data_IF_367050414607
#
_entry.id   IF_367050414607
#
_cell.length_a   1.000
_cell.length_b   1.000
_cell.length_c   1.000
_cell.angle_alpha   90.00
_cell.angle_beta   90.00
_cell.angle_gamma   90.00
#
_symmetry.space_group_name_H-M   'P 1'
#
loop_
_entity.id
_entity.type
_entity.pdbx_description
1 polymer ?
#
# COMPACT_ATOMS: atom_id res chain seq x y z
N UNK A 1 14.44 -18.52 51.75
CA UNK A 1 14.70 -17.53 51.73
C UNK A 1 15.92 -17.88 50.44
N UNK A 2 15.29 -18.35 49.25
CA UNK A 2 16.64 -18.47 48.34
C UNK A 2 17.26 -17.30 47.87
N UNK A 3 19.10 -16.87 47.73
CA UNK A 3 19.18 -15.79 47.49
C UNK A 3 18.75 -14.61 46.13
N UNK A 4 18.47 -13.75 46.17
CA UNK A 4 18.22 -13.49 44.92
C UNK A 4 19.17 -12.94 43.89
N UNK A 5 19.19 -13.33 42.58
CA UNK A 5 20.52 -13.58 41.89
C UNK A 5 20.39 -11.75 41.45
N UNK A 6 21.18 -10.80 41.57
CA UNK A 6 21.40 -10.05 41.17
C UNK A 6 22.53 -9.68 40.01
N UNK A 7 21.46 -9.43 38.58
CA UNK A 7 21.97 -9.54 37.56
C UNK A 7 23.40 -8.59 37.51
N UNK A 8 24.14 -8.90 37.18
CA UNK A 8 25.32 -7.52 36.78
C UNK A 8 24.59 -7.05 35.92
N UNK A 9 24.97 -5.20 36.57
CA UNK A 9 24.98 -4.01 35.83
C UNK A 9 25.17 -3.71 34.65
N UNK A 10 26.28 -4.30 33.78
CA UNK A 10 26.86 -4.03 32.45
C UNK A 10 26.42 -5.54 31.75
N UNK A 11 25.24 -6.42 32.19
CA UNK A 11 24.81 -6.89 31.44
C UNK A 11 23.05 -6.74 30.85
N UNK A 12 23.30 -5.42 32.10
CA UNK A 12 21.85 -4.34 31.52
C UNK A 12 21.83 -3.80 30.30
N UNK A 13 20.92 -3.72 29.25
CA UNK A 13 20.54 -2.84 28.21
C UNK A 13 20.28 -1.11 29.16
N UNK A 14 21.04 -0.27 28.53
CA UNK A 14 20.63 0.83 28.99
C UNK A 14 19.74 1.62 28.84
N UNK A 15 18.72 0.94 27.61
CA UNK A 15 17.44 1.47 27.27
C UNK A 15 16.28 0.80 27.46
N UNK A 16 16.21 -0.59 27.81
CA UNK A 16 15.24 -1.74 27.81
C UNK A 16 15.67 -1.97 29.39
N UNK A 17 16.69 -1.87 30.32
CA UNK A 17 16.76 -2.04 31.49
C UNK A 17 17.00 -3.36 31.93
N UNK A 18 17.29 -4.21 30.69
CA UNK A 18 16.70 -6.27 30.34
C UNK A 18 18.31 -6.68 30.13
N UNK A 19 18.49 -7.62 30.50
CA UNK A 19 19.71 -8.34 29.71
C UNK A 19 19.96 -8.02 28.50
N UNK A 20 20.52 -8.08 27.66
CA UNK A 20 20.91 -7.40 26.68
C UNK A 20 21.39 -9.12 25.88
N UNK A 21 20.32 -9.25 24.82
CA UNK A 21 20.57 -10.73 24.00
C UNK A 21 21.37 -10.24 22.54
N UNK A 22 21.20 -9.38 22.22
CA UNK A 22 22.78 -9.35 21.58
C UNK A 22 22.88 -8.12 21.70
N UNK A 23 24.51 -7.80 22.37
CA UNK A 23 24.93 -6.61 22.82
C UNK A 23 25.78 -6.47 21.68
N UNK A 24 25.63 -4.87 21.08
CA UNK A 24 25.90 -4.24 20.02
C UNK A 24 26.57 -2.58 20.68
N UNK A 25 27.66 -2.32 20.41
CA UNK A 25 28.09 -1.11 20.70
C UNK A 25 28.32 0.08 19.97
N UNK A 26 27.90 1.43 19.72
CA UNK A 26 27.91 2.27 18.91
C UNK A 26 28.61 3.38 18.88
N UNK A 27 29.24 3.93 17.98
CA UNK A 27 30.58 4.78 17.68
C UNK A 27 30.46 5.58 19.17
N UNK A 28 29.94 5.59 20.26
CA UNK A 28 30.35 6.53 21.26
C UNK A 28 30.26 5.46 22.02
N UNK A 29 30.78 4.23 22.07
CA UNK A 29 31.41 3.06 22.73
C UNK A 29 30.45 2.37 23.75
N UNK A 30 29.02 3.29 24.28
CA UNK A 30 27.86 2.39 24.80
C UNK A 30 27.83 1.30 23.98
N UNK A 31 27.28 0.15 24.67
CA UNK A 31 27.03 -1.44 24.13
C UNK A 31 25.50 -1.01 24.95
N UNK A 32 24.62 -1.67 23.53
CA UNK A 32 22.86 -1.69 24.13
C UNK A 32 22.54 -2.94 23.24
N UNK A 33 21.47 -3.41 24.03
CA UNK A 33 20.82 -4.53 22.85
C UNK A 33 20.42 -4.31 21.93
N UNK A 34 20.61 -5.05 20.94
CA UNK A 34 21.07 -4.46 19.03
C UNK A 34 18.98 -4.20 19.25
N UNK A 35 18.24 -4.71 19.30
CA UNK A 35 16.53 -4.49 18.70
C UNK A 35 15.96 -3.26 19.58
N UNK A 36 17.11 -2.96 21.15
CA UNK A 36 16.53 -1.76 21.63
C UNK A 36 17.20 -0.18 20.69
N UNK A 37 18.80 -0.33 20.91
CA UNK A 37 19.29 0.45 19.79
C UNK A 37 18.77 1.03 18.67
N UNK A 38 18.20 0.19 17.41
CA UNK A 38 17.54 0.02 16.00
C UNK A 38 16.22 0.51 16.38
N UNK A 39 15.67 0.71 17.67
CA UNK A 39 14.14 0.87 17.82
C UNK A 39 14.62 2.47 17.88
N UNK A 40 15.12 2.64 19.07
CA UNK A 40 15.42 3.83 19.30
C UNK A 40 16.06 5.09 18.21
N UNK A 41 17.53 4.45 17.23
CA UNK A 41 17.27 5.02 16.10
C UNK A 41 16.62 5.35 14.84
N UNK A 42 15.33 4.64 14.68
CA UNK A 42 14.52 4.38 13.90
C UNK A 42 13.40 5.51 14.31
N UNK A 43 13.16 5.53 15.26
CA UNK A 43 11.82 6.02 16.08
C UNK A 43 12.74 7.96 16.55
N UNK A 44 13.66 8.27 16.86
CA UNK A 44 14.07 9.60 17.01
C UNK A 44 14.03 10.21 15.54
N UNK A 45 13.62 11.34 15.52
CA UNK A 45 14.35 12.89 14.84
C UNK A 45 15.59 13.01 14.41
N UNK A 46 16.63 12.39 15.44
CA UNK A 46 17.55 12.59 15.19
C UNK A 46 18.29 11.41 15.83
N UNK A 47 19.22 11.06 14.87
CA UNK A 47 19.78 9.47 15.36
C UNK A 47 20.89 9.81 16.76
N UNK A 48 20.74 9.93 17.60
CA UNK A 48 21.69 10.26 18.69
C UNK A 48 21.47 8.90 19.97
N UNK A 49 23.00 8.97 20.64
CA UNK A 49 23.23 7.81 21.64
C UNK A 49 22.35 8.69 22.73
N UNK A 50 21.64 6.96 22.88
CA UNK A 50 20.84 7.16 24.58
C UNK A 50 21.60 8.34 25.41
N UNK A 51 22.53 7.41 25.64
CA UNK A 51 23.39 7.69 27.19
C UNK A 51 24.29 9.06 27.18
N UNK A 52 25.17 9.52 25.93
CA UNK A 52 25.65 10.17 25.64
C UNK A 52 24.88 11.42 25.13
N UNK A 53 24.17 11.50 24.16
CA UNK A 53 23.50 12.60 23.77
C UNK A 53 24.57 12.95 22.22
N UNK A 54 25.19 12.01 21.87
CA UNK A 54 25.84 12.52 20.52
C UNK A 54 25.31 11.47 19.72
N UNK A 55 25.82 12.70 18.20
CA UNK A 55 24.67 12.05 17.14
C UNK A 55 25.80 11.04 16.69
N UNK A 56 24.58 9.67 16.02
CA UNK A 56 25.39 8.71 15.50
C UNK A 56 25.46 8.87 13.92
N UNK A 57 26.09 8.46 13.30
CA UNK A 57 25.94 8.95 11.18
C UNK A 57 24.82 8.03 11.32
N UNK A 58 24.13 8.42 10.42
CA UNK A 58 23.24 7.34 10.07
C UNK A 58 23.80 5.84 8.93
N UNK A 59 24.97 6.18 9.15
CA UNK A 59 25.28 5.00 8.36
C UNK A 59 26.56 3.77 8.95
N UNK A 60 26.48 3.98 10.24
CA UNK A 60 27.79 3.42 11.08
C UNK A 60 26.85 2.36 11.57
N UNK A 61 27.80 1.27 11.19
CA UNK A 61 27.60 -0.23 11.33
C UNK A 61 27.58 -0.48 12.99
N UNK A 62 26.25 -0.97 13.80
CA UNK A 62 26.07 -1.73 15.12
C UNK A 62 27.49 -2.36 15.33
N UNK A 63 28.56 -2.18 15.91
CA UNK A 63 29.81 -3.19 16.20
C UNK A 63 28.92 -3.84 16.88
N UNK A 64 29.12 -5.31 16.51
CA UNK A 64 28.77 -6.20 18.07
C UNK A 64 29.68 -6.62 18.52
N UNK A 65 29.62 -6.91 20.14
CA UNK A 65 30.36 -6.76 21.73
C UNK A 65 30.28 -8.43 21.40
N UNK A 66 31.36 -9.36 21.14
CA UNK A 66 31.19 -10.93 21.22
C UNK A 66 31.46 -11.24 22.50
N UNK A 67 33.00 -10.35 22.86
CA UNK A 67 33.12 -10.65 24.27
C UNK A 67 31.91 -10.27 25.18
N UNK A 68 31.11 -9.47 25.54
CA UNK A 68 29.95 -9.38 26.41
C UNK A 68 28.47 -10.05 26.28
N UNK A 69 28.78 -10.47 24.93
CA UNK A 69 27.88 -11.69 24.68
C UNK A 69 27.52 -13.10 25.46
N UNK A 70 29.19 -13.41 24.87
CA UNK A 70 29.51 -14.41 25.83
C UNK A 70 29.43 -14.74 27.36
N UNK A 71 30.17 -13.50 27.57
CA UNK A 71 30.01 -13.15 29.13
C UNK A 71 28.40 -13.10 29.99
N UNK A 72 27.88 -12.79 28.92
CA UNK A 72 25.87 -12.91 29.46
C UNK A 72 26.24 -14.69 29.36
N UNK A 73 26.45 -15.01 27.88
CA UNK A 73 25.61 -16.20 28.05
C UNK A 73 26.09 -17.02 28.90
N UNK A 74 27.44 -17.05 29.61
CA UNK A 74 28.05 -17.97 30.47
C UNK A 74 27.57 -17.51 31.78
N UNK A 75 26.96 -16.18 32.62
CA UNK A 75 26.45 -16.14 33.44
C UNK A 75 25.19 -16.53 33.20
N UNK A 76 24.21 -16.30 32.39
CA UNK A 76 23.07 -17.70 32.31
C UNK A 76 22.92 -18.54 32.39
N UNK A 77 23.95 -19.59 32.03
CA UNK A 77 24.33 -21.07 31.89
C UNK A 77 24.34 -21.19 33.33
N UNK A 78 25.13 -20.61 34.00
CA UNK A 78 25.88 -20.67 35.46
C UNK A 78 24.69 -20.54 36.23
N UNK A 79 23.47 -19.63 36.31
CA UNK A 79 22.58 -19.19 36.70
C UNK A 79 21.50 -19.78 36.37
N UNK A 80 21.08 -20.95 35.88
CA UNK A 80 19.89 -21.77 34.52
C UNK A 80 19.06 -22.22 36.21
N UNK A 81 19.45 -22.33 37.28
CA UNK A 81 18.71 -22.97 38.31
C UNK A 81 18.08 -21.78 39.19
N UNK A 82 18.42 -20.74 38.88
CA UNK A 82 17.75 -19.28 39.34
C UNK A 82 16.93 -18.87 38.21
N UNK A 83 16.48 -19.35 37.32
CA UNK A 83 15.27 -19.05 36.09
C UNK A 83 16.42 -18.68 35.22
N UNK A 84 17.44 -18.50 34.75
CA UNK A 84 17.88 -17.66 33.25
C UNK A 84 18.47 -18.47 32.79
N UNK A 85 17.17 -18.57 31.42
CA UNK A 85 17.85 -19.22 30.36
C UNK A 85 18.70 -18.64 29.61
N UNK A 86 19.73 -19.81 28.99
CA UNK A 86 20.73 -19.59 28.06
C UNK A 86 20.14 -18.55 26.67
N UNK A 87 20.89 -17.65 27.05
CA UNK A 87 20.59 -16.67 25.38
C UNK A 87 21.31 -17.41 24.12
N UNK A 88 20.28 -18.11 23.45
CA UNK A 88 20.80 -18.28 22.06
C UNK A 88 21.68 -17.63 21.11
N UNK A 89 23.09 -17.98 20.33
CA UNK A 89 23.87 -17.14 20.05
C UNK A 89 22.94 -16.62 18.51
N UNK A 90 22.82 -15.58 18.36
CA UNK A 90 22.02 -14.87 17.28
C UNK A 90 22.73 -15.31 15.97
N UNK A 91 22.17 -16.35 14.76
CA UNK A 91 23.16 -16.94 13.46
C UNK A 91 23.48 -15.58 12.92
N UNK A 92 24.81 -15.68 12.14
CA UNK A 92 25.49 -14.79 12.38
C UNK A 92 24.72 -13.66 10.73
N UNK A 93 24.59 -12.63 10.32
CA UNK A 93 23.53 -12.53 9.10
C UNK A 93 24.11 -12.78 7.99
N UNK A 94 23.26 -13.22 7.00
CA UNK A 94 23.73 -13.50 5.69
C UNK A 94 24.57 -12.39 5.07
N UNK A 95 25.62 -12.82 4.39
CA UNK A 95 26.75 -12.47 3.54
C UNK A 95 26.41 -12.23 1.90
N UNK A 96 26.11 -11.12 1.52
CA UNK A 96 26.07 -10.45 0.01
C UNK A 96 26.68 -11.34 -1.00
N UNK A 97 28.21 -12.37 -0.93
CA UNK A 97 29.06 -13.08 -0.90
C UNK A 97 27.55 -14.43 -1.54
N UNK A 98 27.26 -14.48 0.17
CA UNK A 98 26.36 -16.16 0.07
C UNK A 98 24.95 -15.78 -0.81
N UNK A 99 24.50 -15.11 -1.06
CA UNK A 99 23.46 -14.40 -1.67
C UNK A 99 22.82 -14.98 -3.09
N UNK A 100 24.91 -13.62 -3.63
CA UNK A 100 25.22 -13.92 -5.25
C UNK A 100 25.37 -15.31 -5.47
N UNK A 101 25.90 -16.19 -4.62
CA UNK A 101 26.78 -17.48 -5.23
C UNK A 101 24.77 -18.79 -5.24
N UNK A 102 24.16 -18.24 -4.42
CA UNK A 102 22.77 -18.68 -4.46
C UNK A 102 21.91 -18.30 -5.67
N UNK A 103 22.06 -17.18 -6.02
CA UNK A 103 21.64 -16.60 -7.56
C UNK A 103 21.79 -17.27 -8.81
N UNK A 104 23.54 -17.14 -8.69
CA UNK A 104 24.14 -17.66 -9.40
C UNK A 104 24.15 -19.01 -10.41
N UNK A 105 23.87 -19.76 -8.75
CA UNK A 105 23.98 -21.19 -8.79
C UNK A 105 22.38 -21.79 -9.34
N UNK A 106 21.36 -20.83 -8.72
CA UNK A 106 20.00 -21.19 -9.34
C UNK A 106 20.01 -20.41 -11.05
N UNK A 107 20.24 -19.66 -11.06
CA UNK A 107 20.18 -18.89 -12.92
C UNK A 107 20.91 -19.85 -13.48
N UNK A 108 22.31 -20.46 -13.29
CA UNK A 108 23.06 -21.13 -13.92
C UNK A 108 22.38 -22.70 -14.73
N UNK A 109 21.75 -23.20 -13.77
CA UNK A 109 21.01 -25.03 -13.90
C UNK A 109 20.67 -25.25 -14.78
N UNK A 110 20.75 -26.35 -15.39
CA UNK A 110 20.21 -27.21 -16.49
C UNK A 110 18.49 -27.00 -15.77
N UNK A 111 18.06 -27.58 -14.95
CA UNK A 111 16.38 -27.31 -14.58
C UNK A 111 15.98 -26.00 -13.95
N UNK A 112 16.30 -24.82 -14.52
CA UNK A 112 15.77 -23.61 -14.02
C UNK A 112 14.98 -23.26 -12.97
N UNK A 113 13.28 -23.96 -13.48
CA UNK A 113 12.72 -23.99 -12.39
C UNK A 113 12.29 -24.31 -11.25
N UNK A 114 12.94 -25.52 -11.07
CA UNK A 114 13.50 -25.98 -9.58
C UNK A 114 14.10 -25.54 -8.47
N UNK A 115 15.64 -24.93 -9.39
CA UNK A 115 16.53 -24.21 -8.66
C UNK A 115 16.30 -23.09 -8.33
N UNK A 116 15.07 -22.35 -9.16
CA UNK A 116 14.60 -21.08 -9.04
C UNK A 116 13.60 -21.39 -8.05
N UNK A 117 12.89 -22.17 -7.46
CA UNK A 117 11.94 -22.30 -6.60
C UNK A 117 12.75 -22.45 -5.11
N UNK A 118 14.05 -23.16 -5.15
CA UNK A 118 14.66 -23.76 -3.90
C UNK A 118 15.01 -22.27 -3.35
N UNK A 119 16.01 -22.01 -4.34
CA UNK A 119 16.60 -20.69 -4.03
C UNK A 119 15.61 -19.36 -3.65
N UNK A 120 14.29 -19.35 -4.16
CA UNK A 120 13.74 -18.37 -3.73
C UNK A 120 13.18 -18.98 -3.01
N UNK A 121 12.79 -20.03 -1.89
CA UNK A 121 12.10 -19.99 -0.90
C UNK A 121 13.20 -19.78 0.49
N UNK A 122 14.28 -20.25 -0.31
CA UNK A 122 15.80 -20.40 1.13
C UNK A 122 16.23 -18.71 1.29
N UNK A 123 16.06 -17.77 0.02
CA UNK A 123 16.05 -16.11 -0.02
C UNK A 123 14.89 -15.63 1.03
N UNK A 124 13.64 -16.20 1.46
CA UNK A 124 12.57 -15.74 1.78
C UNK A 124 12.19 -16.23 3.18
N UNK A 125 13.52 -17.39 3.47
CA UNK A 125 13.45 -17.86 4.94
C UNK A 125 14.27 -17.29 5.45
N UNK A 126 15.40 -16.69 4.76
CA UNK A 126 16.53 -15.86 5.00
C UNK A 126 16.27 -14.37 5.83
N UNK A 127 15.36 -13.93 4.63
CA UNK A 127 14.64 -12.56 5.05
C UNK A 127 13.40 -12.64 6.19
N UNK A 128 12.54 -13.34 6.88
CA UNK A 128 11.69 -13.45 7.70
C UNK A 128 12.83 -14.06 9.09
N UNK A 129 13.86 -13.86 9.10
CA UNK A 129 14.49 -14.25 10.09
C UNK A 129 15.35 -13.24 10.58
N UNK A 130 15.57 -12.34 10.11
CA UNK A 130 16.20 -10.76 10.71
C UNK A 130 15.92 -9.54 9.58
N UNK A 131 15.65 -8.53 10.08
CA UNK A 131 15.25 -7.14 9.22
C UNK A 131 16.54 -6.79 8.59
N UNK A 132 18.12 -7.23 9.16
CA UNK A 132 19.05 -6.97 8.94
C UNK A 132 19.23 -8.15 7.50
N UNK A 133 18.72 -9.11 7.50
CA UNK A 133 19.01 -10.44 6.37
C UNK A 133 17.91 -9.77 5.34
N UNK A 134 16.78 -9.28 5.69
CA UNK A 134 16.25 -8.26 4.83
C UNK A 134 16.70 -7.57 3.93
N UNK A 135 17.37 -6.57 4.77
CA UNK A 135 18.22 -5.63 3.63
C UNK A 135 19.17 -6.27 3.45
N UNK A 136 19.72 -7.21 3.88
CA UNK A 136 21.21 -7.12 2.88
C UNK A 136 21.30 -8.35 1.54
N UNK A 137 19.76 -8.61 1.28
CA UNK A 137 18.87 -9.42 0.39
C UNK A 137 19.01 -8.34 -0.82
N UNK A 138 18.14 -7.51 -0.47
CA UNK A 138 17.52 -6.12 -1.43
C UNK A 138 19.00 -5.18 -1.68
N UNK A 139 19.96 -5.12 -0.69
CA UNK A 139 21.01 -4.21 -0.96
C UNK A 139 21.85 -5.66 -2.00
N UNK A 140 21.93 -7.53 -1.82
CA UNK A 140 23.17 -7.85 -2.46
C UNK A 140 22.94 -7.50 -4.17
N UNK A 141 23.83 -7.30 -4.81
CA UNK A 141 24.02 -7.16 -6.51
C UNK A 141 23.16 -8.40 -7.09
N UNK A 142 22.34 -7.82 -8.15
CA UNK A 142 21.63 -8.66 -8.94
C UNK A 142 20.55 -9.39 -8.73
N UNK A 143 20.18 -9.57 -7.00
CA UNK A 143 18.88 -9.72 -6.44
C UNK A 143 17.75 -9.49 -6.86
N UNK A 144 17.61 -8.45 -7.55
CA UNK A 144 16.32 -7.38 -7.70
C UNK A 144 15.81 -7.85 -9.13
N UNK A 145 17.10 -7.92 -9.97
CA UNK A 145 16.98 -8.12 -11.08
C UNK A 145 17.15 -9.91 -11.81
N UNK A 146 17.23 -9.68 -10.98
CA UNK A 146 16.92 -11.91 -11.21
C UNK A 146 15.53 -11.85 -10.47
N UNK A 147 15.05 -11.57 -9.37
CA UNK A 147 13.90 -11.47 -9.29
C UNK A 147 12.73 -10.78 -10.22
N UNK A 148 13.08 -10.13 -10.62
CA UNK A 148 12.10 -9.24 -12.18
C UNK A 148 12.40 -9.93 -13.59
N UNK A 149 13.52 -10.71 -13.63
CA UNK A 149 13.58 -11.71 -14.59
C UNK A 149 12.47 -13.17 -14.57
N UNK A 150 12.74 -13.54 -13.07
CA UNK A 150 11.82 -14.36 -13.54
C UNK A 150 10.34 -14.43 -13.65
N UNK A 151 9.98 -13.00 -13.16
CA UNK A 151 8.26 -12.16 -13.16
C UNK A 151 8.84 -12.14 -14.56
N UNK A 152 9.65 -11.60 -15.42
CA UNK A 152 9.12 -11.41 -16.86
C UNK A 152 8.98 -12.51 -17.89
N UNK A 153 9.79 -13.50 -17.60
CA UNK A 153 9.55 -14.84 -18.34
C UNK A 153 8.37 -15.52 -17.55
N UNK A 154 7.37 -14.88 -16.94
CA UNK A 154 6.18 -15.48 -17.11
C UNK A 154 5.57 -15.89 -18.04
N UNK A 155 5.24 -17.38 -18.21
CA UNK A 155 4.18 -17.98 -18.66
C UNK A 155 3.48 -19.09 -17.94
N UNK A 156 1.94 -19.17 -17.95
CA UNK A 156 1.00 -19.64 -17.47
C UNK A 156 1.02 -21.10 -17.50
N UNK A 157 1.21 -21.41 -18.65
CA UNK A 157 1.50 -23.21 -18.87
C UNK A 157 2.40 -23.68 -17.99
N UNK A 158 3.64 -22.96 -18.35
CA UNK A 158 4.75 -24.08 -17.58
C UNK A 158 4.72 -23.23 -15.84
N UNK A 159 3.82 -22.57 -15.34
CA UNK A 159 3.87 -21.96 -14.32
C UNK A 159 2.66 -23.00 -13.92
N UNK A 160 1.19 -23.54 -14.09
CA UNK A 160 0.93 -24.16 -13.81
C UNK A 160 1.49 -25.88 -13.51
N UNK A 161 2.59 -26.24 -14.49
CA UNK A 161 2.88 -27.91 -14.36
C UNK A 161 4.16 -27.23 -13.10
N UNK A 162 5.02 -26.18 -12.75
CA UNK A 162 5.16 -26.10 -11.93
C UNK A 162 4.82 -26.36 -10.22
N UNK A 163 3.43 -25.52 -10.44
CA UNK A 163 2.61 -25.64 -9.34
C UNK A 163 2.46 -27.13 -8.76
N UNK A 164 1.77 -28.30 -9.66
CA UNK A 164 1.66 -29.46 -9.62
C UNK A 164 3.06 -30.08 -9.00
N UNK A 165 3.92 -29.88 -9.48
CA UNK A 165 5.13 -30.51 -9.43
C UNK A 165 5.99 -29.93 -8.21
N UNK A 166 6.03 -28.73 -7.92
CA UNK A 166 6.68 -28.35 -6.74
C UNK A 166 6.13 -27.46 -5.41
N UNK A 167 4.52 -27.48 -5.66
CA UNK A 167 3.87 -26.73 -4.72
C UNK A 167 3.79 -25.24 -4.67
N UNK A 168 4.40 -24.35 -5.82
CA UNK A 168 4.85 -23.72 -5.87
C UNK A 168 5.59 -22.71 -7.22
N UNK A 169 4.79 -22.06 -8.16
CA UNK A 169 5.67 -21.44 -9.07
C UNK A 169 6.54 -20.57 -8.93
N UNK A 170 7.77 -20.47 -9.73
CA UNK A 170 9.17 -19.83 -9.84
C UNK A 170 8.46 -18.19 -9.54
N UNK A 171 7.46 -17.66 -10.36
CA UNK A 171 7.39 -16.40 -10.41
C UNK A 171 6.23 -16.16 -8.99
N UNK A 172 5.25 -17.01 -8.49
CA UNK A 172 4.60 -16.90 -7.07
C UNK A 172 6.13 -16.88 -6.07
N UNK A 173 6.60 -17.29 -6.21
CA UNK A 173 7.60 -17.14 -5.04
C UNK A 173 8.39 -15.61 -5.14
N UNK A 174 8.81 -15.63 -6.37
CA UNK A 174 9.61 -13.88 -6.82
C UNK A 174 8.92 -12.95 -6.59
N UNK A 175 7.28 -13.15 -6.76
CA UNK A 175 6.50 -11.73 -6.66
C UNK A 175 6.13 -11.86 -4.93
N UNK A 176 6.28 -13.00 -4.05
CA UNK A 176 6.25 -12.93 -2.72
C UNK A 176 7.19 -12.10 -1.95
N UNK A 177 8.44 -12.62 -2.41
CA UNK A 177 9.82 -12.51 -2.02
C UNK A 177 9.95 -10.63 -2.41
N UNK A 178 9.51 -10.32 -4.16
CA UNK A 178 9.66 -8.56 -4.18
C UNK A 178 8.77 -7.79 -3.28
N UNK A 179 7.60 -8.46 -3.41
CA UNK A 179 6.76 -7.76 -1.55
C UNK A 179 7.65 -7.47 -0.84
N UNK A 180 8.05 -9.14 0.04
CA UNK A 180 8.33 -9.20 1.01
C UNK A 180 9.61 -8.48 1.80
N UNK A 181 10.72 -8.25 0.57
CA UNK A 181 11.73 -7.19 0.62
C UNK A 181 11.48 -5.84 0.68
N UNK A 182 10.35 -5.35 0.62
CA UNK A 182 10.23 -4.09 0.80
C UNK A 182 11.11 -2.98 0.34
N UNK A 183 11.57 -3.39 -1.31
CA UNK A 183 12.46 -2.89 -2.60
C UNK A 183 12.70 -1.17 -2.23
N UNK A 184 13.68 -0.37 -1.76
CA UNK A 184 13.50 0.67 -1.65
C UNK A 184 13.34 1.32 -2.79
N UNK A 185 13.13 2.89 -2.66
CA UNK A 185 12.41 3.45 -4.14
C UNK A 185 13.78 3.67 -5.26
N UNK A 186 14.80 3.86 -4.82
CA UNK A 186 15.87 4.68 -5.67
C UNK A 186 16.06 2.76 -6.77
N UNK A 187 15.79 1.79 -5.88
CA UNK A 187 15.86 0.27 -5.89
C UNK A 187 15.08 0.25 -7.27
N UNK A 188 13.86 0.32 -6.79
CA UNK A 188 12.89 -0.23 -7.77
C UNK A 188 12.68 1.08 -8.30
N UNK A 189 12.75 2.50 -8.61
CA UNK A 189 13.07 3.25 -9.87
C UNK A 189 14.11 2.62 -10.96
N UNK A 190 15.07 2.24 -10.22
CA UNK A 190 16.34 1.97 -11.34
C UNK A 190 15.63 0.65 -11.87
N UNK A 191 14.87 -0.55 -11.20
CA UNK A 191 14.42 -1.18 -11.95
C UNK A 191 13.56 -0.79 -13.17
N UNK A 192 12.65 -0.40 -13.04
CA UNK A 192 11.35 -0.12 -13.57
C UNK A 192 11.54 0.44 -14.49
N UNK A 193 13.26 1.29 -14.37
CA UNK A 193 13.85 2.19 -15.54
C UNK A 193 14.59 1.39 -16.32
N UNK A 194 15.09 0.10 -15.96
CA UNK A 194 16.29 -0.90 -16.72
C UNK A 194 15.24 -1.87 -17.87
N UNK A 195 13.65 -1.72 -16.98
CA UNK A 195 13.08 -2.82 -17.67
C UNK A 195 11.89 -2.84 -17.76
N UNK A 196 11.55 -2.27 -19.14
CA UNK A 196 10.46 -1.89 -19.79
C UNK A 196 8.98 -2.76 -19.54
N UNK A 197 9.49 -4.46 -19.51
CA UNK A 197 8.96 -5.42 -19.57
C UNK A 197 8.31 -5.82 -18.24
N UNK A 198 8.94 -5.51 -17.58
CA UNK A 198 8.41 -5.41 -15.90
C UNK A 198 7.42 -5.25 -15.74
N UNK A 199 6.62 -4.02 -16.08
CA UNK A 199 5.13 -3.91 -15.51
C UNK A 199 3.92 -4.63 -16.54
N UNK A 200 4.14 -4.85 -17.96
CA UNK A 200 3.91 -5.82 -18.75
C UNK A 200 3.72 -7.18 -18.15
N UNK A 201 4.61 -7.73 -17.98
CA UNK A 201 4.60 -8.94 -17.21
C UNK A 201 3.94 -9.01 -16.17
N UNK A 202 4.26 -8.23 -14.81
CA UNK A 202 2.90 -7.94 -13.89
C UNK A 202 1.55 -7.66 -14.24
N UNK A 203 1.36 -7.25 -15.85
CA UNK A 203 -0.03 -7.21 -16.01
C UNK A 203 -0.27 -8.94 -16.27
N UNK A 204 0.60 -9.57 -17.20
CA UNK A 204 0.17 -10.34 -17.30
C UNK A 204 0.04 -11.64 -16.32
N UNK A 205 0.31 -11.58 -14.87
CA UNK A 205 0.54 -12.24 -14.01
C UNK A 205 -1.34 -11.69 -13.74
N UNK A 206 -1.65 -10.36 -13.56
CA UNK A 206 -2.95 -9.95 -13.09
C UNK A 206 -3.45 -10.62 -13.80
N UNK A 207 -3.73 -11.15 -14.39
CA UNK A 207 -4.76 -11.80 -15.65
C UNK A 207 -4.56 -13.22 -15.32
N UNK A 208 -3.71 -13.88 -15.15
CA UNK A 208 -3.75 -14.97 -15.37
C UNK A 208 -3.26 -16.11 -14.17
N UNK A 209 -2.71 -14.97 -13.20
CA UNK A 209 -1.50 -15.78 -11.93
C UNK A 209 -3.09 -15.85 -10.84
N UNK A 210 -2.16 -17.01 -9.68
CA UNK A 210 -2.78 -17.16 -8.59
C UNK A 210 -3.10 -16.06 -8.16
N UNK A 211 -4.47 -16.25 -7.05
CA UNK A 211 -4.98 -15.34 -6.58
C UNK A 211 -3.75 -14.35 -5.62
N UNK A 212 -2.92 -15.03 -5.12
CA UNK A 212 -2.09 -14.31 -4.26
C UNK A 212 -0.89 -13.69 -5.27
N UNK A 213 -0.72 -14.64 -6.33
CA UNK A 213 0.33 -13.85 -7.43
C UNK A 213 -0.48 -12.46 -7.86
N UNK A 214 -1.53 -12.62 -8.28
CA UNK A 214 -2.35 -11.37 -8.65
C UNK A 214 -2.13 -10.08 -7.58
N UNK A 215 -2.29 -10.12 -6.29
CA UNK A 215 -2.53 -9.14 -5.62
C UNK A 215 -1.07 -8.61 -5.23
N UNK A 216 0.17 -9.67 -5.32
CA UNK A 216 1.00 -9.54 -4.79
C UNK A 216 2.03 -8.75 -6.17
N UNK A 217 0.98 -8.57 -7.91
CA UNK A 217 1.56 -8.11 -8.52
C UNK A 217 0.57 -6.63 -9.02
N UNK A 218 -0.41 -6.19 -8.33
CA UNK A 218 -0.95 -5.09 -8.11
C UNK A 218 -0.29 -4.30 -7.19
N UNK A 219 0.29 -4.77 -5.69
CA UNK A 219 1.02 -3.92 -5.29
C UNK A 219 2.44 -3.94 -5.64
N UNK A 220 3.28 -4.06 -6.31
CA UNK A 220 4.26 -4.22 -6.63
C UNK A 220 4.30 -2.83 -7.85
N UNK A 221 2.81 -3.37 -8.62
CA UNK A 221 3.12 -2.19 -9.73
C UNK A 221 2.31 -0.73 -9.06
N UNK A 222 1.96 -0.53 -8.28
CA UNK A 222 1.32 0.60 -7.32
C UNK A 222 2.68 1.26 -6.61
N UNK A 223 3.89 0.49 -6.15
CA UNK A 223 5.37 0.52 -5.80
C UNK A 223 5.60 1.53 -6.80
N UNK A 224 5.69 0.27 -8.14
CA UNK A 224 6.36 1.00 -9.50
C UNK A 224 6.13 2.39 -10.00
N UNK A 225 5.09 2.35 -10.09
CA UNK A 225 4.35 3.57 -10.28
C UNK A 225 4.26 5.04 -9.69
N UNK A 226 4.36 4.60 -7.89
CA UNK A 226 5.07 5.77 -7.34
C UNK A 226 6.35 6.49 -7.91
N UNK A 227 7.40 5.92 -8.41
CA UNK A 227 8.55 5.87 -8.63
C UNK A 227 9.06 6.22 -9.93
N UNK A 228 8.39 5.84 -10.81
CA UNK A 228 7.72 6.11 -11.98
C UNK A 228 8.20 7.06 -12.40
N UNK A 229 8.90 7.42 -13.95
CA UNK A 229 9.24 8.49 -14.75
C UNK A 229 8.01 9.30 -15.20
N UNK A 230 7.52 10.75 -15.26
CA UNK A 230 6.46 10.98 -15.81
C UNK A 230 6.15 10.28 -17.29
N UNK A 231 7.18 10.36 -17.67
CA UNK A 231 6.36 10.05 -19.59
C UNK A 231 6.24 8.19 -19.71
N UNK A 232 6.32 7.70 -18.38
CA UNK A 232 5.71 6.48 -17.94
C UNK A 232 4.11 5.98 -17.71
N UNK A 233 3.77 7.15 -17.23
CA UNK A 233 2.47 7.69 -16.18
C UNK A 233 1.47 8.13 -16.91
N UNK A 234 2.09 9.17 -18.05
CA UNK A 234 1.13 9.87 -19.07
C UNK A 234 0.33 9.07 -20.10
N UNK A 235 0.76 7.65 -20.51
CA UNK A 235 0.28 6.81 -21.33
C UNK A 235 -0.09 5.60 -20.86
N UNK A 236 -0.40 5.22 -19.69
CA UNK A 236 -0.33 3.36 -19.21
C UNK A 236 -1.39 2.87 -20.46
N UNK A 237 -0.98 1.11 -21.00
CA UNK A 237 -1.46 0.21 -21.79
C UNK A 237 -2.93 0.40 -21.43
N UNK A 238 -3.79 0.11 -22.32
CA UNK A 238 -5.50 0.22 -21.71
C UNK A 238 -5.47 -1.09 -21.28
N UNK A 239 -4.74 -2.29 -21.64
CA UNK A 239 -4.49 -3.70 -20.81
C UNK A 239 -4.40 -3.48 -19.25
N UNK A 240 -3.52 -2.93 -18.86
CA UNK A 240 -2.76 -2.50 -18.05
C UNK A 240 -4.30 -1.81 -16.45
N UNK A 241 -4.76 -0.92 -17.17
CA UNK A 241 -5.80 -0.27 -16.47
C UNK A 241 -6.79 -1.05 -16.29
N UNK A 242 -6.96 -2.20 -17.82
CA UNK A 242 -8.96 -3.04 -17.83
C UNK A 242 -8.39 -4.08 -16.55
N UNK A 243 -7.20 -4.81 -16.11
CA UNK A 243 -6.74 -5.44 -15.10
C UNK A 243 -6.96 -4.67 -13.72
N UNK A 244 -6.06 -3.21 -14.18
CA UNK A 244 -6.50 -2.58 -12.37
C UNK A 244 -8.27 -2.13 -12.01
N UNK A 245 -8.78 -2.37 -13.22
CA UNK A 245 -10.36 -2.25 -12.56
C UNK A 245 -11.00 -3.15 -12.31
N UNK A 246 -10.22 -4.84 -13.07
CA UNK A 246 -10.75 -6.15 -12.19
C UNK A 246 -10.25 -6.34 -11.27
N UNK A 247 -9.10 -6.11 -10.62
CA UNK A 247 -8.85 -6.11 -9.16
C UNK A 247 -9.69 -5.46 -8.23
N UNK A 248 -10.56 -4.37 -8.69
CA UNK A 248 -11.68 -3.74 -8.01
C UNK A 248 -13.19 -4.86 -8.07
N UNK A 249 -12.96 -5.36 -9.00
CA UNK A 249 -14.33 -6.00 -9.04
C UNK A 249 -14.04 -7.52 -8.39
N UNK A 250 -12.51 -8.17 -8.85
CA UNK A 250 -12.60 -9.22 -7.80
C UNK A 250 -12.47 -9.47 -6.54
N UNK A 251 -12.67 -7.90 -6.12
CA UNK A 251 -11.93 -8.09 -4.27
C UNK A 251 -10.93 -8.96 -4.12
N UNK A 252 -9.69 -9.16 -4.55
CA UNK A 252 -8.91 -10.68 -4.62
C UNK A 252 -8.67 -10.19 -2.55
N UNK A 253 -7.78 -9.11 -2.16
CA UNK A 253 -7.77 -8.84 -1.56
C UNK A 253 -7.67 -7.68 -0.65
N UNK A 254 -8.39 -6.96 0.47
CA UNK A 254 -8.21 -5.58 0.95
C UNK A 254 -7.27 -4.63 0.39
N UNK A 255 -6.06 -5.22 0.61
CA UNK A 255 -5.17 -4.85 0.27
C UNK A 255 -4.26 -4.54 -1.23
N UNK A 256 -5.15 -5.55 -2.03
CA UNK A 256 -4.62 -5.66 -3.48
C UNK A 256 -5.95 -4.23 -3.84
N UNK A 257 -7.21 -4.45 -3.26
CA UNK A 257 -8.62 -3.37 -4.01
C UNK A 257 -7.67 -2.18 -3.58
N UNK A 258 -7.42 -1.70 -2.54
CA UNK A 258 -6.60 -0.35 -1.91
C UNK A 258 -5.90 0.37 -2.81
N UNK A 259 -4.49 -1.29 -3.50
CA UNK A 259 -3.72 -0.61 -4.25
C UNK A 259 -4.13 -0.25 -5.72
N UNK A 260 -5.39 -1.47 -6.07
CA UNK A 260 -5.71 -1.08 -7.71
C UNK A 260 -6.51 0.59 -7.48
N UNK A 261 -7.22 0.52 -6.52
CA UNK A 261 -8.03 2.03 -6.09
C UNK A 261 -7.34 3.39 -6.18
N UNK A 262 -5.51 2.87 -5.59
CA UNK A 262 -5.29 4.14 -5.36
C UNK A 262 -4.02 4.36 -6.61
N UNK A 263 -3.98 3.34 -7.92
CA UNK A 263 -3.48 3.42 -9.07
C UNK A 263 -4.22 4.03 -9.92
N UNK A 264 -5.61 3.91 -9.81
CA UNK A 264 -6.45 4.59 -10.28
C UNK A 264 -6.41 6.14 -9.89
N UNK A 265 -6.43 6.16 -8.65
CA UNK A 265 -6.35 8.10 -8.36
C UNK A 265 -4.90 8.40 -8.88
N UNK A 266 -4.00 7.60 -8.87
CA UNK A 266 -2.74 8.04 -9.43
C UNK A 266 -2.34 8.48 -10.86
N UNK A 267 -3.21 7.72 -11.72
CA UNK A 267 -3.04 7.13 -12.96
C UNK A 267 -4.20 8.12 -13.53
N UNK A 268 -5.20 8.08 -13.27
CA UNK A 268 -6.47 8.72 -14.55
C UNK A 268 -6.52 10.53 -14.11
N UNK A 269 -5.88 11.21 -13.54
CA UNK A 269 -5.40 12.66 -13.46
C UNK A 269 -5.06 12.96 -15.13
N UNK A 270 -4.08 11.95 -15.84
CA UNK A 270 -3.92 12.03 -16.59
C UNK A 270 -5.13 11.56 -17.91
N UNK A 271 -5.26 12.57 -19.03
CA UNK A 271 -6.54 12.00 -19.85
C UNK A 271 -7.10 11.17 -20.71
N UNK A 272 -5.59 11.03 -21.03
CA UNK A 272 -5.64 9.96 -22.12
C UNK A 272 -5.79 8.21 -20.60
N UNK A 273 -5.62 8.06 -19.66
CA UNK A 273 -5.54 6.76 -18.90
C UNK A 273 -7.46 7.07 -18.29
N UNK A 274 -8.09 8.52 -17.92
CA UNK A 274 -9.04 8.39 -17.98
C UNK A 274 -10.11 8.05 -18.40
N UNK A 275 -9.53 8.39 -19.84
CA UNK A 275 -10.45 7.45 -21.37
C UNK A 275 -10.70 5.61 -21.09
N UNK A 276 -9.36 5.75 -21.15
CA UNK A 276 -9.07 4.27 -21.14
C UNK A 276 -9.74 3.01 -20.08
N UNK A 277 -9.47 4.33 -18.56
CA UNK A 277 -10.22 3.55 -17.33
C UNK A 277 -11.46 3.76 -17.77
N UNK A 278 -12.33 4.59 -18.02
CA UNK A 278 -13.39 4.40 -18.12
C UNK A 278 -14.24 3.50 -19.21
N UNK A 279 -13.31 3.04 -19.93
CA UNK A 279 -14.04 2.36 -21.53
C UNK A 279 -13.64 0.79 -20.88
N UNK A 280 -12.78 0.64 -19.78
CA UNK A 280 -12.59 -0.13 -18.57
C UNK A 280 -13.81 -0.52 -17.88
N UNK A 281 -14.66 -0.02 -17.76
CA UNK A 281 -15.82 0.39 -17.19
C UNK A 281 -15.31 0.34 -15.53
N UNK A 282 -14.68 1.28 -15.38
CA UNK A 282 -14.39 2.00 -14.01
C UNK A 282 -15.21 1.90 -12.91
N UNK A 283 -15.77 2.99 -13.80
CA UNK A 283 -16.70 3.84 -12.73
C UNK A 283 -17.97 2.68 -12.70
N UNK A 284 -18.62 1.88 -13.32
CA UNK A 284 -19.61 1.04 -12.65
C UNK A 284 -19.09 -0.19 -11.59
N UNK A 285 -17.82 -0.52 -11.44
CA UNK A 285 -16.87 -1.47 -10.91
C UNK A 285 -16.80 -0.45 -9.27
N UNK A 286 -16.20 1.34 -9.58
CA UNK A 286 -16.77 2.25 -8.41
C UNK A 286 -17.54 1.89 -7.65
N UNK A 287 -19.26 2.02 -8.13
CA UNK A 287 -20.27 2.54 -7.88
C UNK A 287 -20.42 1.08 -7.15
N UNK A 288 -20.72 -0.17 -7.39
CA UNK A 288 -20.59 -1.67 -7.36
C UNK A 288 -19.76 -1.40 -5.62
N UNK A 289 -18.58 -1.23 -6.23
CA UNK A 289 -17.65 -1.36 -4.39
C UNK A 289 -18.08 -0.23 -3.45
N UNK A 290 -18.72 1.09 -3.85
CA UNK A 290 -19.41 1.81 -2.85
C UNK A 290 -20.96 1.22 -1.81
N UNK A 291 -21.66 -0.11 -3.31
CA UNK A 291 -22.62 -0.14 -2.48
C UNK A 291 -22.74 -1.40 -1.53
N UNK A 292 -21.83 -1.93 -2.03
CA UNK A 292 -21.31 -3.48 -1.12
C UNK A 292 -20.44 -2.94 0.00
N UNK A 293 -19.60 -2.13 0.11
CA UNK A 293 -19.02 -1.56 1.78
C UNK A 293 -20.30 -0.65 2.75
N UNK A 294 -20.21 -1.29 3.85
CA UNK A 294 -20.70 -0.26 5.20
C UNK A 294 -19.86 0.77 5.17
N UNK A 295 -20.68 1.69 5.67
CA UNK A 295 -20.33 2.96 6.38
C UNK A 295 -19.27 2.82 7.51
N UNK A 296 -18.52 1.13 7.59
CA UNK A 296 -17.88 1.16 8.94
C UNK A 296 -16.34 1.17 8.59
N UNK A 297 -15.56 0.93 10.03
CA UNK A 297 -14.20 1.47 10.04
C UNK A 297 -12.98 0.72 8.93
N UNK A 298 -13.74 -0.28 8.73
CA UNK A 298 -12.51 -1.39 8.17
C UNK A 298 -12.57 -1.06 6.84
N UNK A 299 -13.69 -0.46 6.21
CA UNK A 299 -14.32 0.04 4.68
C UNK A 299 -13.67 1.33 4.38
N UNK A 300 -13.40 2.39 5.66
CA UNK A 300 -13.61 3.61 5.14
C UNK A 300 -12.35 4.04 4.00
N UNK A 301 -11.30 3.35 4.31
CA UNK A 301 -10.00 4.01 3.59
C UNK A 301 -10.35 3.36 1.48
N UNK A 302 -11.10 2.50 1.63
CA UNK A 302 -11.58 1.86 -0.21
C UNK A 302 -12.63 2.78 -0.38
N UNK A 303 -13.52 3.18 0.70
CA UNK A 303 -14.62 3.85 0.16
C UNK A 303 -14.05 5.84 -0.52
N UNK A 304 -13.16 5.96 0.67
CA UNK A 304 -12.59 7.58 0.30
C UNK A 304 -12.11 7.05 -1.19
N UNK A 305 -10.87 6.09 -1.35
CA UNK A 305 -10.22 5.83 -2.58
C UNK A 305 -10.88 5.83 -3.74
N UNK A 306 -12.06 5.21 -3.99
CA UNK A 306 -12.99 4.59 -4.48
C UNK A 306 -14.29 5.92 -5.19
N UNK A 307 -14.21 7.05 -4.34
CA UNK A 307 -15.09 8.48 -4.07
C UNK A 307 -13.57 9.84 -5.00
N UNK A 308 -12.66 9.26 -4.67
CA UNK A 308 -11.37 10.12 -5.20
C UNK A 308 -11.02 9.62 -6.87
N UNK A 309 -11.33 8.20 -6.88
CA UNK A 309 -11.14 8.15 -8.28
C UNK A 309 -12.46 8.10 -9.35
N UNK A 310 -13.28 8.20 -8.26
CA UNK A 310 -14.75 8.16 -9.13
C UNK A 310 -14.83 10.60 -9.44
N UNK A 311 -14.36 10.62 -8.61
CA UNK A 311 -13.94 12.35 -8.67
C UNK A 311 -12.81 12.65 -10.03
N UNK A 312 -12.20 11.86 -10.20
CA UNK A 312 -11.33 12.04 -10.80
C UNK A 312 -11.94 11.83 -12.82
N UNK A 313 -12.57 10.47 -12.62
CA UNK A 313 -13.33 9.87 -13.30
C UNK A 313 -14.37 10.57 -14.23
N UNK A 314 -15.07 11.52 -13.41
CA UNK A 314 -16.38 12.30 -13.83
C UNK A 314 -15.79 13.33 -13.91
N UNK A 315 -14.20 13.87 -14.16
CA UNK A 315 -13.88 15.42 -14.73
C UNK A 315 -13.86 15.17 -16.52
N UNK A 316 -14.18 13.91 -17.04
CA UNK A 316 -14.73 13.66 -18.63
C UNK A 316 -15.75 13.32 -18.22
N UNK A 317 -16.14 13.56 -20.14
CA UNK A 317 -17.95 13.62 -20.03
C UNK A 317 -17.71 11.67 -20.40
N UNK A 318 -17.44 11.30 -20.70
CA UNK A 318 -17.72 9.73 -20.51
C UNK A 318 -17.81 8.85 -19.28
N UNK A 319 -16.87 9.44 -18.41
CA UNK A 319 -16.96 9.27 -17.11
C UNK A 319 -18.15 9.38 -16.53
N UNK A 320 -18.78 10.45 -16.67
CA UNK A 320 -20.01 11.40 -15.83
C UNK A 320 -21.43 10.26 -16.70
N UNK A 321 -21.70 10.19 -18.29
CA UNK A 321 -22.52 9.38 -18.86
C UNK A 321 -22.48 8.17 -18.06
N UNK A 322 -21.22 7.47 -17.74
CA UNK A 322 -21.02 5.97 -17.29
C UNK A 322 -21.33 5.91 -16.20
N UNK A 323 -21.29 7.47 -15.13
CA UNK A 323 -22.28 7.23 -13.76
C UNK A 323 -23.81 7.36 -13.67
N UNK A 324 -23.94 8.26 -14.65
CA UNK A 324 -25.51 8.48 -14.92
C UNK A 324 -26.11 7.21 -15.74
N UNK A 325 -25.48 6.60 -16.73
CA UNK A 325 -25.94 5.24 -17.27
C UNK A 325 -26.37 3.89 -16.52
N UNK A 326 -25.44 4.07 -14.48
CA UNK A 326 -25.72 3.02 -13.79
C UNK A 326 -27.00 3.43 -13.24
N UNK A 327 -27.78 2.81 -12.87
CA UNK A 327 -29.17 3.23 -11.87
C UNK A 327 -28.99 3.30 -10.53
N UNK A 328 -27.59 3.46 -9.47
CA UNK A 328 -27.30 3.39 -8.43
C UNK A 328 -26.16 4.51 -8.21
N UNK A 329 -25.84 4.98 -10.12
CA UNK A 329 -24.49 6.29 -9.45
C UNK A 329 -24.02 7.28 -8.58
N UNK A 330 -26.11 7.94 -8.90
CA UNK A 330 -25.75 9.53 -8.11
C UNK A 330 -26.06 8.76 -6.79
N UNK A 331 -27.31 7.62 -6.55
CA UNK A 331 -27.67 7.43 -5.21
C UNK A 331 -26.86 6.92 -4.09
N UNK A 332 -25.66 6.35 -4.73
CA UNK A 332 -24.65 5.72 -3.81
C UNK A 332 -24.04 6.85 -3.45
N UNK A 333 -23.42 7.70 -4.63
CA UNK A 333 -22.43 8.75 -4.29
C UNK A 333 -23.23 10.12 -3.15
N UNK A 334 -24.39 10.55 -3.22
CA UNK A 334 -25.09 11.14 -2.38
C UNK A 334 -25.40 10.23 -1.30
N UNK A 335 -25.42 8.85 -0.77
CA UNK A 335 -25.69 8.33 0.75
C UNK A 335 -24.11 8.14 1.04
N UNK A 336 -23.06 8.56 0.10
CA UNK A 336 -21.77 8.49 1.03
C UNK A 336 -21.63 10.04 1.72
N UNK A 337 -22.08 11.22 1.47
CA UNK A 337 -21.81 12.25 1.81
C UNK A 337 -22.36 12.34 3.24
N UNK A 338 -21.19 12.54 4.12
CA UNK A 338 -21.54 12.71 5.66
C UNK A 338 -21.04 11.83 6.14
N UNK A 339 -21.05 10.38 5.37
CA UNK A 339 -20.90 9.02 6.27
C UNK A 339 -19.52 8.09 5.94
N UNK A 340 -18.43 8.63 5.26
CA UNK A 340 -16.87 8.28 5.53
C UNK A 340 -16.07 9.28 5.98
N UNK A 341 -15.94 10.25 5.52
CA UNK A 341 -14.88 11.44 5.80
C UNK A 341 -15.29 12.86 5.10
N UNK A 342 -14.44 13.91 5.70
CA UNK A 342 -14.68 15.19 5.39
C UNK A 342 -14.10 14.98 4.32
N UNK A 343 -12.88 14.38 4.02
CA UNK A 343 -12.40 14.14 2.94
C UNK A 343 -13.40 13.78 1.55
N UNK A 344 -14.13 12.42 1.65
CA UNK A 344 -15.18 11.52 0.92
C UNK A 344 -16.11 12.62 0.42
N UNK A 345 -16.71 13.30 1.55
CA UNK A 345 -17.39 14.13 1.57
C UNK A 345 -17.24 15.23 0.22
N UNK A 346 -16.00 15.88 0.48
CA UNK A 346 -15.34 16.38 -0.54
C UNK A 346 -15.63 16.29 -2.17
N UNK A 347 -15.34 15.39 -1.50
CA UNK A 347 -15.19 14.26 -3.56
C UNK A 347 -16.27 14.13 -3.68
N UNK A 348 -17.36 13.69 -3.16
CA UNK A 348 -18.71 13.32 -3.32
C UNK A 348 -19.24 14.58 -3.84
N UNK A 349 -19.50 15.87 -3.42
CA UNK A 349 -19.71 17.11 -3.09
C UNK A 349 -19.79 17.62 -4.61
N UNK A 350 -18.03 17.27 -5.35
CA UNK A 350 -17.42 17.51 -6.30
C UNK A 350 -17.58 16.50 -8.10
N UNK A 351 -18.05 15.32 -7.24
CA UNK A 351 -18.45 14.75 -8.20
C UNK A 351 -20.06 15.29 -8.35
N UNK A 352 -21.12 15.20 -7.83
CA UNK A 352 -22.49 16.38 -8.04
C UNK A 352 -22.12 17.34 -9.06
N UNK A 353 -21.50 18.13 -8.70
CA UNK A 353 -21.28 19.52 -8.85
C UNK A 353 -20.72 18.98 -10.74
N UNK A 354 -19.77 18.54 -10.94
CA UNK A 354 -19.46 17.82 -12.26
C UNK A 354 -21.01 17.40 -13.05
N UNK A 355 -21.24 16.54 -12.30
CA UNK A 355 -22.48 16.32 -13.22
C UNK A 355 -23.40 17.26 -13.48
N UNK A 356 -23.91 18.23 -12.23
CA UNK A 356 -24.50 19.42 -12.15
C UNK A 356 -24.19 20.00 -12.97
N UNK A 357 -23.16 20.37 -13.48
CA UNK A 357 -22.76 21.59 -13.99
C UNK A 357 -22.44 21.20 -15.56
N UNK A 358 -22.05 19.93 -16.38
CA UNK A 358 -21.63 19.68 -17.33
C UNK A 358 -22.50 18.70 -18.15
N UNK A 359 -23.58 18.02 -17.25
CA UNK A 359 -24.65 16.94 -17.62
C UNK A 359 -25.88 17.66 -17.39
N UNK A 360 -26.21 18.57 -16.53
CA UNK A 360 -27.62 18.49 -15.92
C UNK A 360 -28.75 18.93 -16.80
N UNK A 361 -29.35 17.68 -17.18
CA UNK A 361 -30.72 17.16 -17.62
C UNK A 361 -31.60 17.44 -16.51
N UNK A 362 -33.08 17.62 -17.16
CA UNK A 362 -34.12 18.02 -16.41
C UNK A 362 -34.62 16.60 -15.62
N UNK A 363 -34.34 15.49 -16.58
CA UNK A 363 -34.35 13.71 -15.83
C UNK A 363 -33.42 13.81 -14.48
N UNK A 364 -32.45 14.39 -15.20
CA UNK A 364 -30.72 14.29 -13.57
C UNK A 364 -31.37 14.96 -12.89
N UNK A 365 -31.94 16.29 -12.78
CA UNK A 365 -32.08 17.35 -11.73
C UNK A 365 -33.28 17.06 -10.91
N UNK A 366 -33.82 15.89 -11.34
CA UNK A 366 -35.10 15.83 -10.86
C UNK A 366 -34.96 14.51 -9.66
N UNK A 367 -34.12 13.48 -10.64
CA UNK A 367 -33.47 12.27 -10.00
C UNK A 367 -32.97 12.43 -8.32
N UNK A 368 -31.53 13.55 -8.74
CA UNK A 368 -31.36 14.03 -7.66
C UNK A 368 -31.95 14.70 -6.61
N UNK A 369 -32.95 15.50 -6.61
CA UNK A 369 -34.03 15.88 -5.71
C UNK A 369 -34.55 14.04 -5.16
N UNK A 370 -35.15 13.23 -6.15
CA UNK A 370 -36.14 12.46 -5.62
C UNK A 370 -34.80 11.68 -4.54
N UNK A 371 -33.61 11.65 -4.94
CA UNK A 371 -32.84 10.33 -3.77
C UNK A 371 -32.06 11.51 -3.06
N UNK A 372 -32.43 12.37 -2.80
CA UNK A 372 -31.94 13.32 -1.83
C UNK A 372 -30.77 14.35 -1.69
N UNK A 373 -30.19 14.66 -2.81
CA UNK A 373 -28.95 15.05 -3.47
C UNK A 373 -29.43 16.58 -2.05
N UNK A 374 -30.31 17.57 -2.80
CA UNK A 374 -30.33 18.60 -2.20
C UNK A 374 -30.28 18.62 -0.72
N UNK A 375 -31.27 18.17 0.04
CA UNK A 375 -31.16 17.75 1.48
C UNK A 375 -29.43 17.74 1.70
N UNK A 376 -29.31 16.39 1.46
CA UNK A 376 -27.41 16.35 1.65
C UNK A 376 -26.52 17.18 1.57
N UNK A 377 -26.31 18.19 0.78
CA UNK A 377 -25.99 19.30 0.08
C UNK A 377 -26.11 20.35 1.60
N UNK A 378 -27.69 20.60 1.73
CA UNK A 378 -27.51 21.80 2.75
C UNK A 378 -27.32 21.66 3.77
N UNK A 379 -27.44 20.02 4.47
CA UNK A 379 -26.78 19.60 5.52
C UNK A 379 -25.46 19.82 5.84
N UNK A 380 -24.70 19.62 4.54
CA UNK A 380 -23.09 19.83 4.01
C UNK A 380 -22.75 21.62 4.71
N UNK A 381 -23.51 22.44 4.45
CA UNK A 381 -23.36 23.75 4.61
C UNK A 381 -23.67 23.91 6.34
N UNK A 382 -24.76 22.94 7.01
CA UNK A 382 -24.65 23.07 8.80
C UNK A 382 -23.71 22.95 9.40
N UNK A 383 -23.43 21.29 9.19
CA UNK A 383 -22.37 20.31 9.62
C UNK A 383 -20.78 20.84 9.91
N UNK A 384 -20.22 20.60 10.78
CA UNK A 384 -18.69 20.85 10.01
C UNK A 384 -18.34 19.65 9.10
N UNK A 385 -17.72 20.58 8.26
CA UNK A 385 -17.44 19.70 7.15
C UNK A 385 -16.18 21.24 6.50
N UNK A 386 -15.55 20.31 5.28
CA UNK A 386 -14.48 21.02 4.51
C UNK A 386 -15.18 22.64 3.65
N UNK A 387 -13.65 23.07 4.23
CA UNK A 387 -14.47 25.26 3.35
C UNK A 387 -14.44 25.06 1.93
N UNK A 388 -14.17 23.69 1.02
CA UNK A 388 -14.29 23.49 -0.13
C UNK A 388 -15.45 22.72 0.39
N UNK A 389 -16.01 22.11 0.34
CA UNK A 389 -16.99 21.06 0.07
C UNK A 389 -17.89 22.11 0.61
N UNK A 390 -18.18 23.21 1.30
CA UNK A 390 -19.02 24.08 1.25
C UNK A 390 -19.29 24.97 0.06
N UNK A 391 -18.37 25.38 0.23
CA UNK A 391 -18.46 25.78 -1.67
C UNK A 391 -18.84 25.24 -2.69
N UNK A 392 -18.43 24.37 -3.07
CA UNK A 392 -19.03 23.59 -3.83
C UNK A 392 -20.47 23.30 -3.90
N UNK A 393 -20.96 22.90 -2.63
CA UNK A 393 -22.25 22.50 -2.05
C UNK A 393 -23.20 23.92 -2.56
N UNK A 394 -22.63 25.14 -1.76
CA UNK A 394 -23.32 26.30 -2.40
C UNK A 394 -23.61 26.58 -3.78
N UNK A 395 -22.05 26.96 -4.42
CA UNK A 395 -22.34 26.56 -6.06
C UNK A 395 -23.34 25.75 -6.83
N UNK A 396 -23.23 24.53 -6.61
CA UNK A 396 -24.43 23.73 -7.19
C UNK A 396 -25.81 23.75 -6.91
N UNK A 397 -25.99 24.27 -5.80
CA UNK A 397 -27.93 24.65 -5.21
C UNK A 397 -28.16 26.39 -5.86
N UNK A 398 -27.15 26.93 -6.13
CA UNK A 398 -27.46 28.20 -6.52
C UNK A 398 -27.50 28.12 -8.03
N UNK A 399 -26.69 26.45 -8.74
CA UNK A 399 -26.57 26.31 -10.14
C UNK A 399 -28.00 26.17 -11.01
N UNK A 400 -28.35 25.51 -9.87
CA UNK A 400 -30.15 24.78 -9.98
C UNK A 400 -31.23 25.27 -9.04
N UNK A 401 -30.97 26.44 -8.32
CA UNK A 401 -31.91 27.16 -7.14
C UNK A 401 -33.36 27.12 -8.19
N UNK A 402 -33.67 27.48 -9.41
CA UNK A 402 -35.14 27.42 -10.56
C UNK A 402 -35.65 26.07 -9.82
N UNK A 403 -35.22 25.01 -10.22
CA UNK A 403 -35.42 24.01 -10.24
C UNK A 403 -35.98 23.11 -8.73
N UNK A 404 -34.95 23.60 -7.59
CA UNK A 404 -34.41 22.59 -6.31
C UNK A 404 -35.23 23.57 -5.53
N UNK A 405 -35.23 25.33 -5.70
CA UNK A 405 -35.65 25.81 -4.17
C UNK A 405 -36.41 25.64 -3.87
N UNK A 406 -37.86 25.62 -4.72
CA UNK A 406 -39.35 25.46 -4.43
C UNK A 406 -40.13 23.88 -4.38
N UNK A 407 -38.68 22.80 -4.64
CA UNK A 407 -39.28 21.23 -4.78
C UNK A 407 -40.25 21.29 -3.39
N UNK A 408 -41.23 20.36 -3.44
CA UNK A 408 -41.39 19.79 -1.90
C UNK A 408 -40.70 18.33 -1.76
N UNK A 409 -39.73 18.06 -2.44
CA UNK A 409 -38.85 17.41 -2.16
C UNK A 409 -37.82 17.35 -1.05
N UNK A 410 -37.70 18.96 -0.80
CA UNK A 410 -36.94 19.61 -0.16
C UNK A 410 -37.67 20.12 1.39
N UNK A 411 -37.15 19.60 2.68
CA UNK A 411 -37.34 19.84 3.98
C UNK A 411 -37.30 20.98 3.92
N UNK A 412 -38.39 21.81 5.00
CA UNK A 412 -38.81 23.67 4.92
C UNK A 412 -37.64 23.55 5.99
N UNK A 413 -37.23 22.87 6.88
CA UNK A 413 -35.96 23.21 7.65
C UNK A 413 -34.70 23.69 7.37
N UNK A 414 -34.67 22.73 5.51
CA UNK A 414 -33.13 22.79 5.21
C UNK A 414 -33.20 24.35 4.46
N UNK A 415 -34.45 24.59 4.15
CA UNK A 415 -34.48 25.81 3.44
C UNK A 415 -33.84 27.04 3.75
N UNK A 416 -34.05 27.47 5.02
CA UNK A 416 -33.04 28.47 5.68
C UNK A 416 -31.78 28.17 5.72
N UNK A 417 -31.12 27.27 5.07
CA UNK A 417 -29.71 27.01 4.56
C UNK A 417 -29.18 27.05 3.21
N UNK A 418 -30.85 27.77 2.33
CA UNK A 418 -30.62 27.66 1.30
C UNK A 418 -29.42 28.99 0.81
N UNK A 419 -28.43 28.51 -0.07
CA UNK A 419 -28.32 30.18 -0.63
C UNK A 419 -29.03 31.08 -1.16
N UNK A 420 -28.76 32.11 -0.92
CA UNK A 420 -29.23 33.36 -1.40
C UNK A 420 -29.03 33.38 -3.17
N UNK A 421 -30.26 33.93 -3.51
CA UNK A 421 -30.22 33.99 -5.00
C UNK A 421 -29.17 35.30 -5.23
N UNK A 422 -27.79 35.27 -6.02
CA UNK A 422 -27.18 36.10 -6.87
C UNK A 422 -28.18 37.22 -7.45
#
# INVERSE_FOLDING_TARGET
MEPEIDVPSFFLCPISLQIMKDPVTVPTGITYDRDSIERWLSSSSAATCPVTNQPIPPDADLTPNIILRRLIQSWCTLNASHGFERIPTPKPPVTKAQISKLIHSAATSSSPHYHQVKCLRQLRSLAKESEANRRCIEQAPGVVDFLASIVVDFNHDVELDCIEQFGSSPCDEALSLLHGLQISEPALKALVNRNCEFINSLTRVMQRGTYESRAYAVLISRSAFRVADPLRIIGVRAGFLAEVVQMVRDRVSRQATKAALGLLVELCPWGRNRVKAVESGAVPALVDLLLDSPSESESRRACELALAALDVLCQCAEGRAELLKHAAGLAVVSKKILRVSTAATEKAVRILLSVGKSSATAAVLQEMLQIGVVAKLCLVLQVESSARAKDKAREILRLHARVWRSSPCVPATLLCSYPAAA
#
